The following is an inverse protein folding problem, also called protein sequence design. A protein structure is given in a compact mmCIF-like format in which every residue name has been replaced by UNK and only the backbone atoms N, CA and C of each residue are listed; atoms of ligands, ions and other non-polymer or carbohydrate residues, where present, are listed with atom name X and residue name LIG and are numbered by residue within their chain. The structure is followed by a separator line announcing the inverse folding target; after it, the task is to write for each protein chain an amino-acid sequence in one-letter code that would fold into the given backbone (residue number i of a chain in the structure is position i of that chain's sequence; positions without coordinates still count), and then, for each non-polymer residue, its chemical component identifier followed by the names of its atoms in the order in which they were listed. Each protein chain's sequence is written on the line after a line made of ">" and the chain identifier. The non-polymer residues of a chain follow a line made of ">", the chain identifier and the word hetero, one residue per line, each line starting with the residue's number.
data_IF_167969337898
#
_entry.id   IF_167969337898
#
_cell.length_a   1.000
_cell.length_b   1.000
_cell.length_c   1.000
_cell.angle_alpha   90.00
_cell.angle_beta   90.00
_cell.angle_gamma   90.00
#
_symmetry.space_group_name_H-M   'P 1'
#
loop_
_entity.id
_entity.type
_entity.pdbx_description
1 polymer ?
#
# COMPACT_ATOMS: atom_id res chain seq x y z
N UNK A 1 -1.15 21.47 -23.93
CA UNK A 1 -1.48 19.78 -24.13
C UNK A 1 -0.51 19.23 -23.44
N UNK A 2 1.00 19.10 -23.62
CA UNK A 2 1.81 18.45 -23.09
C UNK A 2 1.82 17.95 -21.88
N UNK A 3 2.00 18.97 -21.15
CA UNK A 3 1.64 18.60 -19.80
C UNK A 3 0.65 18.35 -19.10
N UNK A 4 -0.95 18.83 -19.59
CA UNK A 4 -1.58 18.21 -19.08
C UNK A 4 -2.31 16.26 -20.02
N UNK A 5 -1.46 16.23 -20.78
CA UNK A 5 -1.14 14.64 -20.94
C UNK A 5 -0.55 14.20 -20.02
N UNK A 6 1.02 14.54 -19.45
CA UNK A 6 1.77 14.02 -18.74
C UNK A 6 1.25 13.95 -17.42
N UNK A 7 0.04 14.87 -17.08
CA UNK A 7 -0.81 15.05 -15.18
C UNK A 7 -1.98 13.98 -15.66
N UNK A 8 -2.40 13.63 -16.62
CA UNK A 8 -3.55 12.66 -17.08
C UNK A 8 -2.81 11.38 -17.02
N UNK A 9 -1.56 10.98 -17.66
CA UNK A 9 -0.96 9.69 -17.93
C UNK A 9 -0.60 9.33 -16.20
N UNK A 10 0.11 10.76 -15.67
CA UNK A 10 0.91 10.47 -14.19
C UNK A 10 -0.10 9.99 -13.43
N UNK A 11 -1.58 10.53 -13.27
CA UNK A 11 -2.36 10.61 -12.22
C UNK A 11 -3.35 9.76 -12.22
N UNK A 12 -4.11 9.71 -13.48
CA UNK A 12 -5.18 8.60 -13.89
C UNK A 12 -5.00 7.16 -13.75
N UNK A 13 -3.80 6.74 -13.83
CA UNK A 13 -3.78 5.27 -13.72
C UNK A 13 -3.28 5.15 -12.02
N UNK A 14 -2.49 5.75 -11.39
CA UNK A 14 -1.88 5.76 -10.74
C UNK A 14 -3.73 5.66 -9.41
N UNK A 15 -3.94 6.45 -9.71
CA UNK A 15 -5.58 6.53 -9.19
C UNK A 15 -6.53 5.30 -9.08
N UNK A 16 -6.42 4.63 -10.49
CA UNK A 16 -6.72 3.19 -10.94
C UNK A 16 -6.17 1.63 -10.22
N UNK A 17 -4.76 2.41 -9.64
CA UNK A 17 -4.26 1.24 -9.21
C UNK A 17 -4.48 1.29 -7.54
N UNK A 18 -4.98 2.58 -7.42
CA UNK A 18 -5.07 2.80 -5.73
C UNK A 18 -6.55 2.52 -5.70
N UNK A 19 -7.68 2.29 -6.25
CA UNK A 19 -8.83 1.72 -6.91
C UNK A 19 -8.56 0.29 -6.84
N UNK A 20 -7.81 -0.35 -7.31
CA UNK A 20 -7.57 -1.89 -7.15
C UNK A 20 -6.45 -2.43 -5.92
N UNK A 21 -6.04 -1.22 -5.44
CA UNK A 21 -5.28 -1.27 -4.08
C UNK A 21 -6.54 -1.90 -2.93
N UNK A 22 -7.30 -0.69 -2.63
CA UNK A 22 -8.58 -0.40 -2.10
C UNK A 22 -9.59 -2.00 -2.18
N UNK A 23 -9.39 -2.59 -3.38
CA UNK A 23 -10.75 -3.32 -4.06
C UNK A 23 -9.92 -4.83 -3.30
N UNK A 24 -8.81 -4.83 -3.67
CA UNK A 24 -7.66 -6.22 -2.66
C UNK A 24 -8.02 -6.09 -1.21
N UNK A 25 -8.57 -5.07 -0.33
CA UNK A 25 -8.87 -4.94 0.76
C UNK A 25 -10.04 -5.55 1.16
N UNK A 26 -10.45 -6.80 1.41
CA UNK A 26 -11.56 -8.11 1.00
C UNK A 26 -12.60 -8.09 2.13
N UNK A 27 -12.01 -7.84 3.10
CA UNK A 27 -12.86 -8.04 4.71
C UNK A 27 -13.22 -6.70 5.25
N UNK A 28 -12.33 -6.06 5.89
CA UNK A 28 -12.35 -4.78 6.65
C UNK A 28 -11.63 -4.15 5.58
N UNK A 29 -12.81 -3.18 5.45
CA UNK A 29 -12.03 -1.75 4.22
C UNK A 29 -11.85 -0.52 5.14
N UNK A 30 -10.68 -0.39 5.09
CA UNK A 30 -9.56 0.82 5.49
C UNK A 30 -10.43 2.38 4.92
N UNK A 31 -10.79 3.32 5.82
CA UNK A 31 -11.13 4.55 5.97
C UNK A 31 -11.07 5.36 4.28
N UNK A 32 -11.59 5.49 4.00
CA UNK A 32 -11.23 6.07 2.48
C UNK A 32 -10.60 7.58 2.46
N UNK A 33 -11.57 8.33 3.85
CA UNK A 33 -10.24 9.86 4.12
C UNK A 33 -9.01 9.63 4.43
N UNK A 34 -8.78 8.42 5.04
CA UNK A 34 -7.46 7.80 5.81
C UNK A 34 -6.13 7.34 4.29
N UNK A 35 -7.09 7.11 3.55
CA UNK A 35 -6.70 6.90 2.11
C UNK A 35 -6.32 8.09 1.57
N UNK A 36 -6.81 8.30 1.76
CA UNK A 36 -6.97 10.17 0.19
C UNK A 36 -6.07 10.90 1.32
N UNK A 37 -5.73 10.71 2.79
CA UNK A 37 -4.34 11.58 3.34
C UNK A 37 -3.37 10.92 2.35
N UNK A 38 -3.42 9.63 2.96
CA UNK A 38 -2.00 8.92 2.44
C UNK A 38 -1.55 9.43 0.92
N UNK A 39 -2.58 9.05 -0.13
CA UNK A 39 -2.08 9.15 -1.18
C UNK A 39 -1.76 10.65 -1.54
N UNK A 40 -2.28 11.80 -1.08
CA UNK A 40 -1.82 12.81 -0.65
C UNK A 40 -0.53 13.50 -0.40
N UNK A 41 -0.15 12.80 1.00
CA UNK A 41 1.01 12.86 1.51
C UNK A 41 2.20 12.08 0.16
N UNK A 42 1.87 10.99 -0.24
CA UNK A 42 2.74 10.59 -1.46
C UNK A 42 2.96 11.50 -2.29
N UNK A 43 1.64 12.00 -2.96
CA UNK A 43 1.51 12.57 -3.73
C UNK A 43 2.18 14.31 -3.85
N UNK A 44 2.51 15.23 -2.46
CA UNK A 44 2.90 16.13 -2.23
C UNK A 44 3.90 15.88 -1.48
N UNK A 45 3.74 15.92 -0.27
CA UNK A 45 4.99 15.38 0.79
C UNK A 45 6.62 15.17 0.51
N UNK A 46 6.11 13.54 0.23
CA UNK A 46 7.48 12.69 -0.06
C UNK A 46 7.73 13.11 -1.45
N UNK A 47 6.69 13.28 -2.37
CA UNK A 47 7.20 13.95 -3.74
C UNK A 47 8.37 15.40 -3.49
N UNK A 48 7.46 16.14 -3.55
CA UNK A 48 8.00 17.38 -2.97
C UNK A 48 9.20 17.33 -2.33
N UNK A 49 9.18 16.73 -0.96
CA UNK A 49 10.32 16.90 -0.43
C UNK A 49 11.72 15.97 -1.19
N UNK A 50 11.56 14.68 -1.69
CA UNK A 50 12.26 13.91 -2.63
C UNK A 50 13.00 14.80 -3.31
N UNK A 51 12.12 15.53 -4.04
CA UNK A 51 12.34 16.71 -5.10
C UNK A 51 13.43 17.46 -4.62
N UNK A 52 13.25 18.49 -3.61
CA UNK A 52 14.36 19.05 -3.26
C UNK A 52 15.65 18.59 -2.81
N UNK A 53 15.07 17.34 -1.94
CA UNK A 53 16.85 16.89 -0.99
C UNK A 53 17.26 16.04 -1.97
N UNK A 54 16.94 15.05 -2.82
CA UNK A 54 17.55 15.00 -4.12
C UNK A 54 18.49 15.63 -5.17
N UNK A 55 18.10 16.99 -5.30
CA UNK A 55 18.58 17.77 -6.24
C UNK A 55 19.72 18.43 -4.90
N UNK A 56 19.31 18.90 -3.92
CA UNK A 56 20.50 19.62 -3.33
C UNK A 56 21.86 18.26 -2.86
N UNK A 57 21.35 16.48 -2.69
CA UNK A 57 22.28 15.88 -2.65
C UNK A 57 23.03 15.96 -4.01
N UNK A 58 22.28 15.56 -5.18
CA UNK A 58 23.12 15.93 -6.64
C UNK A 58 24.21 17.22 -6.73
N UNK A 59 24.05 18.05 -6.71
CA UNK A 59 24.17 19.17 -5.82
C UNK A 59 25.51 19.12 -5.45
N UNK A 60 25.41 19.01 -4.11
CA UNK A 60 26.54 18.56 -3.22
C UNK A 60 27.44 17.49 -3.41
N UNK A 61 27.35 16.46 -4.42
CA UNK A 61 28.42 15.31 -4.90
C UNK A 61 29.11 15.96 -6.03
N UNK A 62 28.11 16.59 -6.78
CA UNK A 62 29.10 17.49 -8.20
C UNK A 62 30.12 18.40 -7.28
N UNK A 63 30.00 19.29 -6.36
CA UNK A 63 30.63 19.96 -5.78
C UNK A 63 31.43 19.59 -5.51
N UNK A 64 31.57 18.67 -4.54
CA UNK A 64 32.39 17.85 -4.16
C UNK A 64 33.36 16.97 -5.27
N UNK A 65 32.68 16.20 -5.62
CA UNK A 65 33.57 15.14 -6.38
C UNK A 65 34.01 15.84 -7.95
N UNK A 66 33.58 16.91 -8.58
CA UNK A 66 33.60 17.68 -10.14
C UNK A 66 33.26 16.61 -10.76
N UNK A 67 32.24 15.80 -10.39
CA UNK A 67 31.75 14.72 -11.55
C UNK A 67 30.50 14.31 -11.49
N UNK A 68 29.79 14.63 -12.84
CA UNK A 68 28.43 14.55 -13.31
C UNK A 68 27.88 13.34 -13.32
N UNK A 69 28.61 11.91 -13.48
CA UNK A 69 28.51 10.84 -13.30
C UNK A 69 28.34 10.77 -11.91
N UNK A 70 29.35 10.76 -11.03
CA UNK A 70 29.28 10.25 -9.45
C UNK A 70 28.49 11.38 -9.20
N UNK A 71 27.40 12.57 -9.53
CA UNK A 71 26.57 12.90 -9.11
C UNK A 71 24.88 12.08 -8.98
N UNK A 72 25.09 11.84 -10.37
CA UNK A 72 23.96 11.24 -11.20
C UNK A 72 23.89 10.14 -10.35
N UNK A 73 24.42 9.33 -10.40
CA UNK A 73 25.07 7.53 -10.12
C UNK A 73 24.85 7.64 -8.10
N UNK A 74 25.19 8.28 -7.52
CA UNK A 74 25.10 8.17 -6.24
C UNK A 74 23.87 9.28 -5.94
N UNK A 75 23.23 9.81 -6.04
CA UNK A 75 21.95 10.35 -6.51
C UNK A 75 20.94 9.32 -7.00
N UNK A 76 20.86 8.56 -8.07
CA UNK A 76 19.81 7.77 -8.31
C UNK A 76 19.73 6.32 -7.75
N UNK A 77 20.91 5.87 -7.79
CA UNK A 77 21.27 4.72 -7.11
C UNK A 77 21.62 4.43 -5.39
N UNK A 78 21.46 5.82 -4.84
CA UNK A 78 21.80 5.92 -3.06
C UNK A 78 21.15 6.87 -2.39
N UNK A 79 21.47 7.94 -2.80
CA UNK A 79 20.30 8.85 -2.16
C UNK A 79 18.59 8.54 -2.61
N UNK A 80 18.13 8.59 -3.38
CA UNK A 80 17.15 8.50 -3.91
C UNK A 80 16.44 7.97 -3.51
N UNK A 81 16.62 6.26 -3.19
CA UNK A 81 16.44 5.30 -2.48
C UNK A 81 15.89 5.58 -1.30
N UNK A 82 16.66 5.65 -0.30
CA UNK A 82 16.71 6.39 1.14
C UNK A 82 15.68 7.57 1.19
N UNK A 83 15.96 8.75 0.77
CA UNK A 83 15.24 9.59 0.98
C UNK A 83 13.47 9.25 0.62
N UNK A 84 13.40 8.74 -0.72
CA UNK A 84 11.52 8.44 -1.04
C UNK A 84 11.35 7.48 -0.13
N UNK A 85 12.02 6.26 0.38
CA UNK A 85 11.71 5.21 1.13
C UNK A 85 10.69 5.58 2.46
N UNK A 86 12.23 6.90 2.98
CA UNK A 86 11.87 6.98 4.11
C UNK A 86 10.94 8.17 4.57
N UNK A 87 10.86 9.30 3.36
CA UNK A 87 9.42 10.21 3.74
C UNK A 87 8.20 9.50 2.91
N UNK A 88 8.17 8.22 2.08
CA UNK A 88 7.02 7.85 2.47
C UNK A 88 6.79 6.63 3.38
N UNK A 89 8.03 6.21 3.96
CA UNK A 89 7.57 4.96 5.34
C UNK A 89 6.83 5.91 6.56
N UNK A 90 7.35 7.65 6.46
CA UNK A 90 7.38 7.99 7.29
C UNK A 90 5.28 8.50 7.57
N UNK A 91 4.86 8.59 6.08
CA UNK A 91 3.53 8.73 5.92
C UNK A 91 2.76 7.47 7.04
N UNK A 92 3.71 6.25 6.88
CA UNK A 92 3.13 5.03 6.83
C UNK A 92 3.15 5.06 8.75
N UNK A 93 3.85 5.45 9.08
CA UNK A 93 4.88 5.69 10.72
C UNK A 93 3.38 6.40 11.01
N UNK A 94 2.83 7.71 10.78
CA UNK A 94 1.83 8.58 11.03
C UNK A 94 0.63 7.76 11.31
N UNK A 95 0.22 6.97 10.56
CA UNK A 95 -0.97 6.05 10.82
C UNK A 95 -0.94 5.19 11.54
N UNK A 96 0.52 4.86 11.39
CA UNK A 96 0.60 3.31 12.57
C UNK A 96 0.33 4.39 14.24
N UNK A 97 1.13 5.12 14.26
CA UNK A 97 0.82 5.87 15.61
C UNK A 97 -0.73 6.97 16.17
N UNK A 98 -0.99 6.95 14.74
CA UNK A 98 -2.27 8.39 15.22
C UNK A 98 -3.11 6.97 15.18
N UNK A 99 -3.35 6.31 13.74
CA UNK A 99 -4.60 6.03 13.66
C UNK A 99 -4.49 4.23 13.85
N UNK A 100 -4.03 3.71 15.31
CA UNK A 100 -3.09 2.46 15.24
C UNK A 100 -4.26 1.29 15.60
N UNK A 101 -5.55 2.11 15.38
CA UNK A 101 -6.55 1.18 15.17
C UNK A 101 -6.92 0.56 14.17
N UNK A 102 -5.95 1.00 13.10
CA UNK A 102 -6.73 0.78 11.35
C UNK A 102 -5.79 0.22 11.09
N UNK A 103 -4.66 -0.27 11.98
CA UNK A 103 -3.12 -0.48 11.89
C UNK A 103 -3.52 -2.23 12.44
N UNK A 104 -4.00 -3.34 11.88
CA UNK A 104 -4.43 -4.59 12.45
C UNK A 104 -4.15 -6.10 12.04
N UNK A 105 -3.43 -5.82 10.54
CA UNK A 105 -3.49 -6.98 9.60
C UNK A 105 -2.33 -6.48 8.86
N UNK A 106 -1.69 -7.19 8.47
CA UNK A 106 -0.25 -6.91 7.19
C UNK A 106 -0.90 -6.63 6.18
N UNK A 107 -2.18 -6.61 5.81
CA UNK A 107 -2.51 -6.25 4.59
C UNK A 107 -2.96 -5.04 5.15
N UNK A 108 -3.24 -4.16 5.88
CA UNK A 108 -3.63 -2.96 5.98
C UNK A 108 -1.92 -2.24 5.85
N UNK A 109 -1.22 -3.06 6.32
CA UNK A 109 0.37 -2.13 6.19
C UNK A 109 0.64 -1.62 4.53
N UNK A 110 0.34 -3.21 3.84
CA UNK A 110 0.81 -3.29 2.77
C UNK A 110 0.01 -2.11 1.62
N UNK A 111 -1.47 -2.12 1.99
CA UNK A 111 -2.52 -0.89 2.07
C UNK A 111 -1.48 0.26 1.52
N UNK A 112 -1.79 0.59 3.23
CA UNK A 112 -1.59 2.09 3.48
C UNK A 112 0.30 2.27 3.07
N UNK A 113 1.32 1.67 2.97
CA UNK A 113 2.54 1.14 1.79
C UNK A 113 2.04 1.82 0.39
N UNK A 114 1.12 1.01 0.12
CA UNK A 114 1.14 0.92 -1.50
C UNK A 114 0.30 2.02 -1.98
N UNK A 115 -0.46 2.69 -0.98
CA UNK A 115 -1.82 4.15 -1.33
C UNK A 115 -0.55 5.16 -1.39
N UNK A 116 0.73 5.28 -0.09
CA UNK A 116 1.28 6.53 0.02
C UNK A 116 2.24 6.53 -1.31
N UNK A 117 2.80 5.32 -1.57
CA UNK A 117 3.65 4.69 -2.89
C UNK A 117 2.82 5.28 -4.66
N UNK A 118 2.09 4.96 -4.58
CA UNK A 118 0.90 5.46 -5.22
C UNK A 118 0.66 7.15 -5.65
N UNK A 119 0.81 7.85 -4.55
CA UNK A 119 0.27 8.99 -4.76
C UNK A 119 2.00 9.92 -5.17
N UNK A 120 3.01 8.65 -4.41
CA UNK A 120 4.29 9.63 -4.54
C UNK A 120 4.14 9.13 -6.67
N UNK A 121 4.24 7.84 -6.84
CA UNK A 121 4.45 7.94 -8.24
C UNK A 121 3.92 8.33 -9.47
N UNK A 122 2.51 8.95 -8.83
CA UNK A 122 1.74 10.13 -9.84
C UNK A 122 2.66 11.49 -9.99
N UNK A 123 2.85 12.05 -8.95
CA UNK A 123 3.35 13.38 -9.28
C UNK A 123 5.58 12.80 -9.97
N UNK A 124 5.91 11.79 -9.57
CA UNK A 124 7.18 11.27 -10.35
C UNK A 124 6.57 11.03 -11.71
N UNK A 125 6.01 10.37 -12.05
CA UNK A 125 6.00 10.15 -13.19
C UNK A 125 5.38 11.18 -14.20
N UNK A 126 4.67 11.77 -13.60
CA UNK A 126 4.17 13.32 -14.70
C UNK A 126 5.22 13.94 -15.21
N UNK A 127 6.39 14.24 -13.86
CA UNK A 127 7.51 15.23 -14.28
C UNK A 127 8.50 14.06 -15.14
N UNK A 128 8.81 13.06 -14.88
CA UNK A 128 9.38 12.56 -15.71
C UNK A 128 9.11 12.25 -17.47
N UNK A 129 7.96 11.61 -17.22
CA UNK A 129 6.71 11.70 -18.94
C UNK A 129 7.32 13.16 -19.58
N UNK A 130 6.76 14.11 -19.03
CA UNK A 130 6.64 15.60 -18.99
C UNK A 130 8.26 15.99 -19.65
N UNK A 131 9.41 16.06 -19.08
CA UNK A 131 10.62 16.57 -18.60
C UNK A 131 11.38 15.61 -19.79
N UNK A 132 11.61 14.17 -19.08
CA UNK A 132 12.45 13.14 -20.10
C UNK A 132 11.59 12.70 -21.19
N UNK A 133 10.43 12.95 -21.54
CA UNK A 133 9.62 12.37 -22.31
C UNK A 133 9.61 13.56 -23.30
N UNK A 134 8.56 14.30 -23.09
CA UNK A 134 8.15 15.14 -24.22
C UNK A 134 9.15 16.18 -24.56
N UNK A 135 9.51 16.50 -23.08
CA UNK A 135 10.64 17.33 -23.50
C UNK A 135 12.19 17.11 -24.57
N UNK A 136 12.53 16.12 -24.30
CA UNK A 136 13.61 15.55 -24.88
C UNK A 136 13.15 15.35 -26.49
N UNK A 137 11.96 14.66 -26.81
CA UNK A 137 11.92 13.23 -27.60
C UNK A 137 10.33 14.06 -28.34
N UNK A 138 9.72 15.13 -27.94
CA UNK A 138 8.19 15.27 -28.25
C UNK A 138 7.08 14.05 -27.99
N UNK A 139 5.85 14.12 -29.03
CA UNK A 139 5.24 13.05 -28.58
C UNK A 139 5.53 11.56 -28.17
N UNK A 140 6.38 11.41 -28.99
CA UNK A 140 7.30 9.53 -29.06
C UNK A 140 7.25 10.01 -27.77
N UNK A 141 8.66 10.52 -27.21
CA UNK A 141 9.11 10.04 -25.67
C UNK A 141 8.41 10.48 -24.72
N UNK A 142 7.16 11.09 -24.92
CA UNK A 142 6.07 10.80 -23.93
C UNK A 142 5.25 9.58 -24.01
N UNK A 143 5.35 9.24 -24.75
CA UNK A 143 4.03 7.90 -24.80
C UNK A 143 4.71 6.55 -25.02
N UNK A 144 6.36 6.92 -24.99
CA UNK A 144 7.67 5.54 -24.55
C UNK A 144 7.67 5.64 -22.91
N UNK A 145 7.49 6.95 -22.38
CA UNK A 145 7.74 6.81 -21.42
C UNK A 145 6.52 6.52 -20.06
N UNK A 146 5.27 6.97 -20.76
CA UNK A 146 4.17 6.63 -20.36
C UNK A 146 3.89 4.46 -20.13
N UNK A 147 4.54 4.22 -21.18
CA UNK A 147 4.52 2.57 -21.58
C UNK A 147 5.61 1.75 -20.51
N UNK A 148 6.56 2.79 -20.38
CA UNK A 148 7.79 1.85 -19.97
C UNK A 148 7.39 2.43 -18.27
N UNK A 149 6.89 3.45 -17.70
CA UNK A 149 6.57 4.19 -16.04
C UNK A 149 5.36 3.70 -15.77
N UNK A 150 3.99 3.60 -16.17
CA UNK A 150 3.09 3.30 -16.03
C UNK A 150 2.84 1.76 -16.67
N UNK A 151 2.92 1.32 -17.57
CA UNK A 151 2.56 -0.02 -17.78
C UNK A 151 3.51 -1.14 -17.73
N UNK A 152 5.34 -0.78 -17.73
CA UNK A 152 5.94 -1.75 -17.76
C UNK A 152 6.29 -1.94 -15.89
N UNK A 153 6.24 -0.93 -15.23
CA UNK A 153 6.98 -0.74 -14.12
C UNK A 153 5.91 -0.12 -12.65
N UNK A 154 4.81 -0.02 -13.65
CA UNK A 154 4.10 1.21 -12.45
C UNK A 154 3.84 0.56 -11.34
N UNK A 155 4.35 -0.49 -10.79
CA UNK A 155 3.75 -1.08 -9.63
C UNK A 155 5.21 -1.26 -9.04
N UNK A 156 6.03 -0.41 -8.80
CA UNK A 156 7.37 -0.67 -8.01
C UNK A 156 7.61 -0.11 -6.91
N UNK A 157 7.32 1.34 -6.65
CA UNK A 157 6.99 2.38 -5.58
C UNK A 157 5.89 1.51 -4.77
N UNK A 158 4.28 0.77 -5.23
CA UNK A 158 3.76 0.35 -4.18
C UNK A 158 4.70 -1.02 -3.83
N UNK A 159 5.11 -1.83 -4.56
CA UNK A 159 6.07 -2.62 -3.76
C UNK A 159 7.26 -2.63 -2.87
N UNK A 160 7.82 -1.57 -3.21
CA UNK A 160 8.59 -1.17 -1.94
C UNK A 160 8.43 -0.31 -0.81
N UNK A 161 7.38 0.34 -0.88
CA UNK A 161 6.70 0.77 0.12
C UNK A 161 6.25 -0.05 1.21
N UNK A 162 5.48 -1.10 0.38
CA UNK A 162 5.21 -2.61 0.77
C UNK A 162 5.61 -2.99 2.45
N UNK A 163 6.94 -3.41 1.95
CA UNK A 163 7.60 -4.02 2.91
C UNK A 163 7.76 -3.36 4.03
N UNK A 164 7.41 -1.82 3.93
CA UNK A 164 7.60 -0.58 4.96
C UNK A 164 6.63 -0.64 6.33
N UNK A 165 5.58 -0.82 5.59
CA UNK A 165 4.22 -1.28 5.84
C UNK A 165 3.68 -2.79 6.38
N UNK A 166 4.32 -3.84 5.58
CA UNK A 166 4.37 -5.06 6.73
C UNK A 166 5.37 -4.91 7.80
N UNK A 167 6.53 -4.46 7.86
CA UNK A 167 7.32 -4.06 9.09
C UNK A 167 6.53 -3.19 10.29
N UNK A 168 5.87 -2.42 9.96
CA UNK A 168 4.97 -1.80 10.89
C UNK A 168 3.63 -2.56 11.29
N UNK A 169 3.31 -3.62 10.60
CA UNK A 169 1.95 -4.03 10.99
C UNK A 169 2.54 -5.60 11.30
N UNK A 170 3.79 -5.64 11.60
CA UNK A 170 4.36 -6.95 12.64
C UNK A 170 5.04 -6.61 13.75
N UNK A 171 5.18 -5.19 13.33
CA UNK A 171 5.28 -4.95 15.00
C UNK A 171 3.95 -4.79 15.97
N UNK A 172 2.98 -4.36 14.44
CA UNK A 172 1.30 -3.88 15.66
C UNK A 172 0.90 -5.45 16.24
N UNK A 173 0.88 -6.51 15.26
CA UNK A 173 0.57 -7.87 15.65
C UNK A 173 1.13 -8.78 16.32
N UNK A 174 2.59 -8.29 16.54
CA UNK A 174 3.31 -9.26 17.73
C UNK A 174 3.41 -8.69 19.17
N UNK A 175 3.40 -9.04 20.00
CA UNK A 175 4.26 -10.03 21.38
C UNK A 175 5.86 -9.51 22.17
N UNK A 176 6.57 -10.14 20.44
CA UNK A 176 7.92 -9.59 21.24
C UNK A 176 8.24 -8.68 20.98
N UNK A 177 8.73 -8.04 22.21
CA UNK A 177 9.56 -6.74 21.61
C UNK A 177 10.23 -6.58 21.27
N UNK A 178 11.25 -7.58 20.70
CA UNK A 178 12.47 -7.59 19.79
C UNK A 178 11.99 -7.25 18.41
N UNK A 179 10.39 -8.01 18.42
CA UNK A 179 10.44 -8.11 16.39
C UNK A 179 9.26 -6.72 16.75
N UNK A 180 8.46 -5.79 17.76
CA UNK A 180 7.89 -4.45 17.92
C UNK A 180 8.91 -3.40 17.80
N UNK A 181 10.37 -3.68 18.06
CA UNK A 181 11.16 -2.53 17.10
C UNK A 181 12.21 -2.98 16.10
N UNK A 182 12.51 -4.29 15.59
CA UNK A 182 13.10 -4.68 14.89
C UNK A 182 12.12 -4.65 13.47
N UNK A 183 11.10 -5.05 13.24
CA UNK A 183 10.23 -4.81 11.45
C UNK A 183 10.01 -3.99 11.48
N UNK A 184 9.94 -2.67 11.69
CA UNK A 184 9.61 -1.57 11.09
C UNK A 184 10.93 -1.15 10.73
N UNK A 185 11.94 -1.25 11.03
CA UNK A 185 13.11 -0.73 10.56
C UNK A 185 13.73 -1.71 9.13
N UNK A 186 13.22 -3.35 9.84
CA UNK A 186 13.70 -4.47 8.76
C UNK A 186 13.02 -3.86 7.31
N UNK A 187 11.52 -3.45 7.46
CA UNK A 187 10.65 -3.43 6.23
C UNK A 187 10.86 -1.62 5.49
N UNK A 188 11.83 -1.14 6.42
CA UNK A 188 12.21 0.27 5.46
C UNK A 188 13.73 -0.47 5.02
N UNK A 189 14.51 -1.05 5.90
CA UNK A 189 15.63 -1.69 5.00
C UNK A 189 15.57 -2.19 3.59
N UNK A 190 14.47 -3.35 3.83
CA UNK A 190 14.26 -4.03 2.50
C UNK A 190 13.60 -3.03 1.45
N UNK A 191 12.78 -2.18 1.62
CA UNK A 191 12.22 -0.91 0.91
C UNK A 191 13.46 0.05 0.28
N UNK A 192 14.25 0.45 0.80
CA UNK A 192 15.04 1.16 0.59
C UNK A 192 16.26 0.13 -0.56
N UNK A 193 16.40 -1.38 -0.14
CA UNK A 193 17.45 -2.00 -0.38
C UNK A 193 16.75 -2.51 -2.30
N UNK A 194 15.35 -2.63 -1.81
CA UNK A 194 14.90 -3.41 -3.30
C UNK A 194 14.44 -1.93 -4.67
N UNK A 195 14.37 -0.90 -3.62
CA UNK A 195 14.03 0.27 -4.12
C UNK A 195 16.02 0.51 -5.28
N UNK A 196 16.40 0.99 -4.54
CA UNK A 196 18.25 1.02 -4.54
C UNK A 196 18.44 -0.15 -5.81
N UNK A 197 18.52 -1.48 -5.34
CA UNK A 197 18.61 -2.79 -6.07
C UNK A 197 17.80 -2.16 -7.77
N UNK A 198 16.39 -1.93 -8.25
CA UNK A 198 16.29 -1.74 -9.36
C UNK A 198 16.94 -0.55 -10.12
N UNK A 199 16.88 0.80 -9.55
CA UNK A 199 17.53 1.72 -9.73
C UNK A 199 19.18 1.51 -10.51
N UNK A 200 19.60 0.69 -9.35
CA UNK A 200 21.58 0.87 -9.88
C UNK A 200 21.34 -0.85 -10.87
N UNK A 201 20.69 -1.16 -10.99
CA UNK A 201 20.49 -3.07 -11.59
C UNK A 201 20.45 -3.02 -13.04
N UNK A 202 19.66 -2.08 -13.51
CA UNK A 202 19.02 -1.43 -14.84
C UNK A 202 20.42 -0.53 -15.44
N UNK A 203 21.13 0.43 -14.54
CA UNK A 203 22.20 1.24 -15.27
C UNK A 203 23.36 0.25 -15.29
N UNK A 204 23.76 -0.71 -14.20
CA UNK A 204 24.47 -1.61 -14.54
C UNK A 204 24.86 -2.59 -15.94
N UNK A 205 23.32 -2.99 -16.37
CA UNK A 205 23.46 -4.07 -17.40
C UNK A 205 23.80 -3.09 -18.61
N UNK A 206 23.00 -1.80 -18.74
CA UNK A 206 22.77 -0.68 -19.59
C UNK A 206 21.57 -1.25 -20.65
N UNK A 207 21.70 -0.05 -21.61
CA UNK A 207 20.58 -0.39 -22.84
C UNK A 207 19.24 -0.91 -22.78
N UNK A 208 18.60 -1.22 -23.66
CA UNK A 208 17.69 -2.49 -23.65
C UNK A 208 17.92 -3.74 -23.14
N UNK A 209 19.05 -3.91 -22.71
CA UNK A 209 19.46 -5.52 -21.70
C UNK A 209 19.54 -4.94 -20.40
N UNK A 210 19.34 -4.50 -19.79
CA UNK A 210 19.25 -3.37 -18.20
C UNK A 210 17.74 -3.35 -18.19
N UNK A 211 17.45 -2.70 -19.33
CA UNK A 211 15.84 -2.61 -19.31
C UNK A 211 14.98 -3.85 -19.12
N UNK A 212 14.99 -4.87 -20.25
CA UNK A 212 14.75 -6.36 -19.78
C UNK A 212 15.15 -7.06 -18.60
N UNK A 213 15.89 -6.75 -18.14
CA UNK A 213 16.66 -7.60 -17.32
C UNK A 213 15.81 -6.99 -15.62
N UNK A 214 16.11 -5.60 -15.49
CA UNK A 214 15.26 -5.01 -14.65
C UNK A 214 13.86 -5.46 -14.60
N UNK A 215 13.06 -5.06 -15.46
CA UNK A 215 12.05 -5.33 -15.79
C UNK A 215 11.17 -7.13 -15.30
N UNK A 216 11.79 -7.42 -15.63
CA UNK A 216 11.87 -8.99 -15.21
C UNK A 216 11.89 -9.62 -14.05
N UNK A 217 12.97 -9.00 -13.25
CA UNK A 217 13.07 -9.20 -11.56
C UNK A 217 12.11 -8.53 -10.63
N UNK A 218 11.86 -7.32 -11.36
CA UNK A 218 10.69 -6.71 -10.43
C UNK A 218 9.15 -7.62 -10.72
N UNK A 219 9.00 -8.26 -11.75
CA UNK A 219 7.86 -8.78 -12.07
C UNK A 219 7.92 -9.90 -11.29
N UNK A 220 9.02 -10.78 -11.34
CA UNK A 220 9.38 -11.65 -10.22
C UNK A 220 8.93 -11.13 -8.64
N UNK A 221 9.14 -9.59 -8.51
CA UNK A 221 8.99 -9.66 -6.99
C UNK A 221 7.25 -9.54 -6.87
N UNK A 222 6.74 -8.48 -7.93
CA UNK A 222 5.61 -8.27 -8.12
C UNK A 222 4.78 -9.33 -7.68
N UNK A 223 5.00 -10.83 -8.43
CA UNK A 223 4.19 -11.94 -9.22
C UNK A 223 4.48 -12.54 -6.82
N UNK A 224 5.76 -12.46 -6.56
CA UNK A 224 5.84 -13.24 -5.20
C UNK A 224 4.92 -12.61 -3.99
N UNK A 225 4.72 -11.04 -4.35
CA UNK A 225 3.64 -10.11 -3.48
C UNK A 225 2.29 -10.45 -3.57
N UNK A 226 2.18 -10.57 -4.87
CA UNK A 226 0.58 -11.18 -5.07
C UNK A 226 -0.43 -12.22 -4.76
N UNK A 227 0.98 -13.02 -4.79
CA UNK A 227 0.83 -14.36 -3.75
C UNK A 227 1.02 -14.32 -2.81
N UNK A 228 1.60 -13.43 -1.98
CA UNK A 228 1.77 -13.35 -0.40
C UNK A 228 -0.17 -12.49 -0.56
N UNK A 229 -0.26 -11.30 -0.93
CA UNK A 229 -1.57 -10.77 -0.79
C UNK A 229 -2.31 -11.62 -0.90
N UNK A 230 -2.55 -12.72 -1.97
CA UNK A 230 -4.02 -13.92 -1.82
C UNK A 230 -3.48 -14.47 -0.52
N UNK A 231 -2.90 -14.99 -0.10
CA UNK A 231 -2.50 -15.55 1.17
C UNK A 231 -3.02 -14.85 2.12
N UNK A 232 -2.72 -14.11 1.94
CA UNK A 232 -3.11 -12.79 3.11
C UNK A 232 -4.67 -12.73 3.51
N UNK A 233 -5.25 -13.07 2.42
CA UNK A 233 -7.06 -12.49 1.86
C UNK A 233 -7.46 -13.99 2.53
N UNK A 234 -6.72 -15.28 2.11
CA UNK A 234 -7.27 -16.59 3.13
C UNK A 234 -6.99 -16.41 4.61
N UNK A 235 -6.05 -15.42 5.20
CA UNK A 235 -5.75 -15.66 6.38
C UNK A 235 -6.93 -14.67 7.23
N UNK A 236 -7.26 -13.74 6.62
CA UNK A 236 -8.51 -13.06 6.95
C UNK A 236 -9.74 -13.95 6.94
N UNK A 237 -10.37 -15.26 6.09
CA UNK A 237 -11.37 -15.43 5.90
C UNK A 237 -10.95 -16.05 6.96
N UNK A 238 -10.11 -17.16 7.73
CA UNK A 238 -10.11 -17.90 8.71
C UNK A 238 -10.23 -17.03 9.85
N UNK A 239 -10.42 -16.00 9.73
CA UNK A 239 -10.27 -14.88 11.11
C UNK A 239 -11.56 -15.20 11.17
N UNK A 240 -12.78 -14.48 10.36
CA UNK A 240 -14.10 -14.06 9.65
C UNK A 240 -14.79 -15.67 10.12
N UNK A 241 -14.04 -17.12 9.72
CA UNK A 241 -14.70 -18.06 9.97
C UNK A 241 -14.52 -18.54 10.97
N UNK A 242 -13.58 -18.38 11.62
CA UNK A 242 -13.35 -18.84 13.43
C UNK A 242 -13.82 -17.75 14.42
N UNK A 243 -13.81 -16.66 14.66
CA UNK A 243 -14.84 -15.72 14.85
C UNK A 243 -16.65 -15.47 14.96
N UNK A 244 -16.51 -15.80 13.83
CA UNK A 244 -18.02 -15.40 13.45
C UNK A 244 -18.65 -16.45 13.71
N UNK A 245 -18.16 -17.63 14.07
CA UNK A 245 -19.23 -18.66 13.88
C UNK A 245 -19.88 -18.94 15.50
N UNK A 246 -19.37 -18.33 16.33
CA UNK A 246 -19.62 -17.83 17.48
C UNK A 246 -21.15 -17.24 17.66
N UNK A 247 -21.32 -16.73 17.03
CA UNK A 247 -22.36 -15.36 16.30
C UNK A 247 -23.86 -16.55 15.39
N UNK A 248 -23.50 -17.39 15.11
CA UNK A 248 -24.43 -18.18 14.51
C UNK A 248 -24.92 -19.04 15.47
N UNK A 249 -23.94 -19.92 16.56
CA UNK A 249 -24.50 -20.66 17.45
C UNK A 249 -25.36 -19.58 18.17
N UNK A 250 -24.97 -18.38 18.80
CA UNK A 250 -25.82 -17.33 19.52
C UNK A 250 -27.00 -16.95 18.97
N UNK A 251 -27.08 -17.31 17.90
CA UNK A 251 -28.59 -17.23 16.86
C UNK A 251 -28.66 -15.73 16.14
N UNK A 252 -27.26 -15.04 16.39
CA UNK A 252 -27.76 -13.31 15.97
C UNK A 252 -27.52 -13.27 14.50
N UNK A 253 -27.14 -14.13 13.58
CA UNK A 253 -26.86 -14.31 12.40
C UNK A 253 -27.58 -15.97 11.88
N UNK A 254 -27.92 -15.99 10.79
CA UNK A 254 -27.90 -17.15 10.27
C UNK A 254 -27.13 -17.95 9.30
N UNK A 255 -27.08 -19.31 9.32
CA UNK A 255 -25.87 -19.98 8.51
C UNK A 255 -25.80 -19.17 6.86
N UNK A 256 -27.11 -19.30 6.39
CA UNK A 256 -26.80 -18.20 5.04
C UNK A 256 -25.82 -17.25 5.15
N UNK A 257 -26.03 -16.55 6.20
CA UNK A 257 -25.43 -15.26 6.52
C UNK A 257 -23.84 -15.35 6.79
N UNK A 258 -23.63 -16.14 7.32
CA UNK A 258 -22.33 -16.76 7.98
C UNK A 258 -21.57 -16.90 6.91
N UNK A 259 -22.16 -18.43 5.89
CA UNK A 259 -21.41 -18.40 4.50
C UNK A 259 -21.38 -17.29 3.51
N UNK A 260 -22.19 -16.74 3.26
CA UNK A 260 -21.52 -15.34 2.79
C UNK A 260 -20.87 -14.18 3.04
N UNK A 261 -20.67 -14.47 4.30
CA UNK A 261 -19.15 -13.43 5.07
C UNK A 261 -17.99 -13.99 4.55
N UNK A 262 -18.17 -15.32 4.58
CA UNK A 262 -16.74 -16.04 4.54
C UNK A 262 -16.47 -15.90 2.94
N UNK A 263 -17.30 -15.13 1.81
CA UNK A 263 -16.86 -15.28 0.66
C UNK A 263 -15.83 -13.61 0.16
N UNK A 264 -14.87 -14.04 0.16
CA UNK A 264 -13.76 -12.66 0.05
C UNK A 264 -14.93 -11.42 -1.32
N UNK A 265 -15.61 -12.11 -1.54
CA UNK A 265 -16.35 -11.28 -2.79
C UNK A 265 -17.53 -10.13 -2.31
N UNK A 266 -17.93 -10.93 -0.72
CA UNK A 266 -19.44 -10.55 -0.24
C UNK A 266 -19.04 -8.82 -0.15
N UNK A 267 -18.05 -8.07 0.83
CA UNK A 267 -17.86 -7.15 1.13
C UNK A 267 -18.30 -6.00 0.22
N UNK A 268 -17.63 -6.40 -0.83
CA UNK A 268 -17.10 -5.55 -2.47
C UNK A 268 -18.91 -5.56 -2.57
N UNK A 269 -19.52 -6.78 -3.25
CA UNK A 269 -20.48 -7.35 -4.13
C UNK A 269 -21.86 -6.71 -2.83
N UNK A 270 -21.84 -6.78 -1.64
CA UNK A 270 -22.80 -6.09 -0.98
C UNK A 270 -23.13 -4.53 -0.42
N UNK A 271 -22.25 -3.64 -1.75
CA UNK A 271 -22.78 -2.15 -1.70
C UNK A 271 -23.42 -2.17 -3.03
N UNK A 272 -23.81 -2.97 -3.80
CA UNK A 272 -24.99 -3.84 -4.99
C UNK A 272 -25.95 -4.12 -4.57
N UNK A 273 -26.28 -4.67 -3.42
CA UNK A 273 -27.28 -4.81 -2.58
C UNK A 273 -27.80 -3.89 -1.42
N UNK A 274 -27.35 -2.69 -1.44
CA UNK A 274 -28.09 -1.63 -0.53
C UNK A 274 -27.00 -1.47 0.74
N UNK A 275 -27.46 -0.11 1.59
CA UNK A 275 -26.58 0.39 2.20
C UNK A 275 -26.39 -0.69 3.70
N UNK A 276 -27.42 -1.45 4.11
CA UNK A 276 -28.14 -2.29 4.83
C UNK A 276 -26.98 -3.17 4.95
N UNK A 277 -27.65 -4.13 3.68
CA UNK A 277 -26.55 -5.31 3.28
C UNK A 277 -24.59 -5.09 3.61
N UNK A 278 -24.31 -4.01 2.90
CA UNK A 278 -23.24 -3.30 2.59
C UNK A 278 -22.44 -3.10 4.33
N UNK A 279 -23.18 -2.71 4.93
CA UNK A 279 -23.19 -2.42 6.21
C UNK A 279 -22.96 -3.69 7.34
N UNK A 280 -23.70 -4.40 7.04
CA UNK A 280 -23.83 -5.23 8.10
C UNK A 280 -22.85 -6.69 7.64
N UNK A 281 -22.08 -6.80 6.43
CA UNK A 281 -21.21 -7.84 6.23
C UNK A 281 -19.87 -7.10 6.17
N UNK A 282 -19.84 -5.98 6.72
CA UNK A 282 -18.55 -5.57 6.89
C UNK A 282 -18.23 -5.37 8.70
N UNK A 283 -19.57 -5.05 9.22
CA UNK A 283 -19.98 -5.65 10.74
C UNK A 283 -19.47 -7.03 10.91
N UNK A 284 -19.75 -7.86 10.16
CA UNK A 284 -18.82 -9.22 10.28
C UNK A 284 -17.65 -8.79 10.22
N UNK A 285 -16.96 -9.13 9.33
CA UNK A 285 -15.50 -8.55 9.19
C UNK A 285 -15.11 -8.06 10.58
N UNK A 286 -14.72 -6.67 10.77
CA UNK A 286 -14.77 -6.07 12.06
C UNK A 286 -15.16 -6.07 13.38
N UNK A 287 -16.19 -6.84 13.62
CA UNK A 287 -16.46 -7.80 14.99
C UNK A 287 -15.34 -8.98 15.05
N UNK A 288 -15.55 -9.58 13.16
CA UNK A 288 -14.07 -10.95 13.70
C UNK A 288 -13.05 -10.26 13.93
N UNK A 289 -12.38 -9.62 13.46
CA UNK A 289 -10.85 -9.03 13.37
C UNK A 289 -10.68 -8.48 14.69
N UNK A 290 -11.39 -7.52 15.44
CA UNK A 290 -11.96 -7.61 16.82
C UNK A 290 -11.71 -8.33 18.17
N UNK A 291 -12.49 -9.56 17.47
CA UNK A 291 -12.29 -10.80 18.65
C UNK A 291 -10.96 -11.50 18.52
N UNK A 292 -10.46 -11.16 16.83
CA UNK A 292 -9.18 -12.14 16.44
C UNK A 292 -8.00 -11.28 17.78
N UNK A 293 -8.06 -9.96 17.52
CA UNK A 293 -7.02 -8.65 18.59
C UNK A 293 -7.50 -9.34 19.82
N UNK A 294 -8.69 -9.28 20.30
CA UNK A 294 -9.01 -9.84 21.88
C UNK A 294 -8.27 -10.66 22.63
N UNK A 295 -8.53 -11.82 21.23
CA UNK A 295 -7.93 -13.21 21.80
C UNK A 295 -5.93 -13.04 21.54
N UNK A 296 -5.26 -12.14 20.76
CA UNK A 296 -4.26 -11.88 20.80
C UNK A 296 -3.40 -11.17 22.05
N UNK A 297 -4.53 -10.09 22.08
CA UNK A 297 -3.77 -8.65 22.92
C UNK A 297 -4.10 -8.81 23.83
N UNK A 298 -5.59 -9.10 24.32
CA UNK A 298 -6.54 -8.95 25.97
C UNK A 298 -7.19 -7.66 25.19
N UNK A 299 -7.99 -6.84 26.18
CA UNK A 299 -8.90 -5.71 26.05
C UNK A 299 -7.76 -4.48 26.18
N UNK A 300 -7.25 -4.49 24.94
CA UNK A 300 -6.01 -3.19 24.57
C UNK A 300 -7.36 -2.55 23.92
N UNK A 301 -7.15 -1.14 24.49
CA UNK A 301 -8.08 0.05 23.81
C UNK A 301 -9.75 -0.17 23.89
N UNK A 302 -10.16 -1.05 25.02
CA UNK A 302 -11.37 -1.08 24.81
C UNK A 302 -12.03 -2.05 23.48
N UNK A 303 -11.16 -3.35 23.33
CA UNK A 303 -11.58 -4.41 22.65
C UNK A 303 -12.97 -4.73 23.06
N UNK A 304 -13.01 -5.06 24.12
CA UNK A 304 -14.82 -5.81 24.55
C UNK A 304 -15.97 -4.91 24.75
N UNK A 305 -15.72 -3.36 24.73
CA UNK A 305 -16.58 -2.84 24.75
C UNK A 305 -16.95 -2.82 23.40
N UNK A 306 -15.95 -2.38 22.53
CA UNK A 306 -16.41 -2.22 20.76
C UNK A 306 -16.90 -3.74 20.49
N UNK A 307 -16.27 -5.07 20.82
CA UNK A 307 -16.97 -6.16 20.45
C UNK A 307 -18.38 -6.45 20.64
N UNK A 308 -18.82 -5.76 21.85
CA UNK A 308 -20.51 -5.65 22.39
C UNK A 308 -21.07 -4.65 21.19
N UNK A 309 -20.47 -3.48 20.97
CA UNK A 309 -20.91 -2.86 20.48
C UNK A 309 -21.30 -3.42 18.95
N UNK A 310 -20.26 -3.83 18.37
CA UNK A 310 -20.69 -4.71 16.92
C UNK A 310 -21.45 -5.68 17.28
N UNK A 311 -21.45 -6.36 17.75
CA UNK A 311 -22.62 -7.36 18.04
C UNK A 311 -24.47 -6.70 18.14
N UNK A 312 -24.29 -5.58 19.06
CA UNK A 312 -25.80 -5.08 18.99
C UNK A 312 -25.83 -4.83 17.88
N UNK A 313 -25.02 -3.97 16.98
CA UNK A 313 -25.71 -3.53 15.79
C UNK A 313 -25.50 -4.57 14.28
N UNK A 314 -24.62 -6.28 14.35
CA UNK A 314 -24.93 -7.01 13.58
C UNK A 314 -26.31 -7.76 14.34
N UNK A 315 -26.61 -7.67 15.03
CA UNK A 315 -28.23 -8.43 15.78
C UNK A 315 -29.11 -7.03 14.79
N UNK A 316 -28.85 -6.39 14.80
CA UNK A 316 -30.03 -5.41 14.53
C UNK A 316 -30.30 -5.08 12.85
N UNK A 317 -29.21 -5.72 12.42
CA UNK A 317 -28.90 -5.50 11.38
C UNK A 317 -29.20 -6.61 10.00
N UNK A 318 -29.18 -7.91 10.93
CA UNK A 318 -29.24 -9.12 10.73
C UNK A 318 -30.37 -9.50 9.88
N UNK A 319 -32.14 -8.89 10.46
CA UNK A 319 -33.37 -9.44 10.00
C UNK A 319 -33.37 -8.62 8.93
N UNK A 320 -32.73 -7.92 8.04
CA UNK A 320 -32.72 -6.87 6.92
C UNK A 320 -31.76 -7.48 6.00
N UNK A 321 -31.29 -8.07 6.25
CA UNK A 321 -30.33 -9.16 5.60
C UNK A 321 -30.67 -10.54 4.54
N UNK A 322 -31.04 -10.63 3.68
CA UNK A 322 -31.21 -12.00 2.82
C UNK A 322 -30.15 -12.91 2.11
#
# INVERSE_FOLDING_TARGET
>A
MPLLASLFFGFVPMFLFAALVYWLDRYEKEPRILLGAAFFWGMVIAAGGAFIINTASGMGIYMFTGSESAAEIGTVSIVAPIVEEFLKGFAVAIVFFVFYKEFDSILDGIIYGAIVALGFAATENTLYIYRNGYQESGWSGLFLLVFIRVIIVGWQHPFYTAFTGIGFALSRINKNNLIIFIAPLAGLGIAISTHAFHNTFGGLIGGLGGLVAGTFVDWIGWSIMLVFIIWMIYKEREIVRTHLHSEVIAGSISQAQYQKALSPWTVTTAVFSGRVTARFYQVCAELSHKKEQMNKKGDENGNAAIIEKLRVELAALAPHVR
#
